data_IF_632021754584
#
_entry.id   IF_632021754584
#
_cell.length_a   1.000
_cell.length_b   1.000
_cell.length_c   1.000
_cell.angle_alpha   90.00
_cell.angle_beta   90.00
_cell.angle_gamma   90.00
#
_symmetry.space_group_name_H-M   'P 1'
#
loop_
_entity.id
_entity.type
_entity.pdbx_description
1 polymer ?
#
# COMPACT_ATOMS: atom_id res chain seq x y z
N UNK A 1 -13.38 -55.58 45.67
CA UNK A 1 -13.16 -57.42 44.69
C UNK A 1 -12.92 -57.39 42.88
N UNK A 2 -12.23 -57.59 42.75
CA UNK A 2 -11.92 -58.22 41.20
C UNK A 2 -12.56 -56.88 40.20
N UNK A 3 -11.66 -56.86 39.10
CA UNK A 3 -10.27 -56.83 38.65
C UNK A 3 -10.56 -57.00 37.01
N UNK A 4 -9.19 -56.40 36.44
CA UNK A 4 -8.12 -56.40 35.00
C UNK A 4 -8.77 -56.93 34.20
N UNK A 5 -8.58 -55.77 33.03
CA UNK A 5 -7.42 -56.52 32.04
C UNK A 5 -6.77 -55.07 31.34
N UNK A 6 -5.54 -54.69 31.47
CA UNK A 6 -4.32 -54.93 30.67
C UNK A 6 -4.76 -54.94 29.04
N UNK A 7 -3.38 -54.51 28.33
CA UNK A 7 -2.44 -54.21 28.34
C UNK A 7 -1.92 -53.18 27.18
N UNK A 8 -0.70 -51.98 27.32
CA UNK A 8 0.78 -52.16 27.47
C UNK A 8 1.27 -52.01 25.87
N UNK A 9 1.82 -51.29 24.83
CA UNK A 9 2.94 -50.82 25.34
C UNK A 9 3.38 -50.68 23.54
N UNK A 10 4.50 -49.24 22.78
CA UNK A 10 5.69 -49.18 23.94
C UNK A 10 6.75 -48.20 23.01
N UNK A 11 7.59 -47.34 23.17
CA UNK A 11 8.87 -46.41 23.71
C UNK A 11 9.82 -47.19 22.75
N UNK A 12 10.59 -46.58 21.67
CA UNK A 12 11.71 -45.77 21.96
C UNK A 12 12.51 -45.65 20.97
N UNK A 13 13.37 -44.47 20.93
CA UNK A 13 15.22 -44.65 20.66
C UNK A 13 15.68 -44.51 19.60
N UNK A 14 16.39 -43.37 19.10
CA UNK A 14 17.45 -42.50 19.67
C UNK A 14 18.66 -42.47 19.02
N UNK A 15 19.05 -40.86 19.06
CA UNK A 15 20.57 -40.14 18.90
C UNK A 15 20.69 -40.17 17.64
N UNK A 16 21.15 -38.31 17.39
CA UNK A 16 22.48 -37.46 17.15
C UNK A 16 23.05 -37.87 16.18
N UNK A 17 23.33 -36.89 14.94
CA UNK A 17 25.10 -36.62 14.73
C UNK A 17 24.58 -34.92 14.20
N UNK A 18 26.03 -34.22 14.22
CA UNK A 18 26.32 -32.55 13.72
C UNK A 18 26.57 -32.11 12.23
N UNK A 19 26.25 -30.85 12.10
CA UNK A 19 26.89 -29.79 11.21
C UNK A 19 27.72 -29.80 10.16
N UNK A 20 27.74 -29.23 9.40
CA UNK A 20 26.94 -27.63 8.54
C UNK A 20 26.57 -27.46 7.06
N UNK A 21 26.29 -26.70 6.33
CA UNK A 21 26.58 -25.98 5.33
C UNK A 21 25.50 -24.93 4.82
N UNK A 22 25.85 -24.04 4.23
CA UNK A 22 25.04 -22.82 3.86
C UNK A 22 24.67 -23.35 2.13
N UNK A 23 23.50 -22.55 1.90
CA UNK A 23 22.85 -22.70 -0.01
C UNK A 23 22.02 -22.40 -0.28
N UNK A 24 21.61 -21.23 -0.65
CA UNK A 24 20.31 -20.64 -1.30
C UNK A 24 19.19 -21.80 -1.53
N UNK A 25 18.27 -20.81 -0.69
CA UNK A 25 16.22 -20.80 -1.00
C UNK A 25 16.29 -20.12 -2.36
N UNK A 26 16.66 -20.84 -3.42
CA UNK A 26 15.40 -20.14 -4.78
C UNK A 26 14.42 -20.64 -4.62
N UNK A 27 13.46 -19.54 -3.74
CA UNK A 27 11.88 -19.92 -4.46
C UNK A 27 11.27 -20.02 -5.91
N UNK A 28 11.83 -20.46 -6.02
CA UNK A 28 11.24 -20.91 -7.91
C UNK A 28 9.44 -20.80 -7.99
N UNK A 29 9.65 -20.12 -8.00
CA UNK A 29 7.47 -19.86 -8.40
C UNK A 29 7.36 -20.94 -9.35
N UNK A 30 6.92 -21.96 -9.08
CA UNK A 30 6.32 -23.27 -9.96
C UNK A 30 5.34 -22.45 -10.81
N UNK A 31 5.28 -22.70 -11.82
CA UNK A 31 4.31 -23.41 -13.07
C UNK A 31 3.24 -22.46 -12.44
N UNK A 32 2.39 -21.56 -12.23
CA UNK A 32 1.06 -21.61 -12.78
C UNK A 32 0.22 -22.07 -13.95
N UNK A 33 0.27 -23.26 -14.38
CA UNK A 33 -0.29 -23.60 -15.71
C UNK A 33 -1.68 -22.42 -16.35
N UNK A 34 -0.90 -21.69 -17.00
CA UNK A 34 -1.97 -20.95 -17.95
C UNK A 34 -3.02 -22.42 -18.26
N UNK A 35 -4.24 -22.14 -17.67
CA UNK A 35 -5.06 -23.29 -18.52
C UNK A 35 -5.56 -23.21 -19.87
N UNK A 36 -5.02 -23.68 -20.98
CA UNK A 36 -5.76 -23.73 -21.93
C UNK A 36 -6.97 -23.32 -21.99
N UNK A 37 -7.72 -22.63 -21.87
CA UNK A 37 -9.38 -22.29 -22.17
C UNK A 37 -9.49 -22.60 -23.91
N UNK A 38 -10.65 -23.05 -23.84
CA UNK A 38 -10.97 -23.67 -25.60
C UNK A 38 -11.40 -22.47 -26.24
N UNK A 39 -10.69 -22.95 -27.73
CA UNK A 39 -11.06 -22.17 -28.49
C UNK A 39 -12.10 -21.87 -29.24
N UNK A 40 -12.72 -20.69 -28.79
CA UNK A 40 -14.52 -20.50 -28.82
C UNK A 40 -14.59 -19.87 -30.54
N UNK A 41 -14.97 -20.97 -30.86
CA UNK A 41 -15.97 -20.39 -32.21
C UNK A 41 -16.05 -18.87 -31.89
N UNK A 42 -16.08 -17.91 -32.34
CA UNK A 42 -16.78 -16.35 -32.37
C UNK A 42 -18.17 -16.35 -33.05
N UNK A 43 -18.81 -17.62 -33.24
CA UNK A 43 -19.95 -17.29 -33.72
C UNK A 43 -21.77 -17.50 -32.87
N UNK A 44 -20.87 -17.56 -31.51
CA UNK A 44 -22.11 -17.27 -30.93
C UNK A 44 -22.41 -16.66 -29.53
N UNK A 45 -21.37 -14.96 -29.78
CA UNK A 45 -21.83 -14.25 -28.72
C UNK A 45 -22.67 -13.22 -29.05
N UNK A 46 -23.86 -12.39 -28.31
CA UNK A 46 -24.79 -11.35 -28.89
C UNK A 46 -23.94 -10.13 -29.45
N UNK A 47 -24.76 -9.89 -30.40
CA UNK A 47 -24.72 -8.98 -31.62
C UNK A 47 -24.39 -7.57 -30.93
N UNK A 48 -24.42 -6.76 -30.20
CA UNK A 48 -23.93 -6.27 -29.43
C UNK A 48 -22.70 -5.89 -28.85
N UNK A 49 -21.82 -7.19 -28.24
CA UNK A 49 -20.78 -7.13 -27.97
C UNK A 49 -19.85 -7.50 -29.67
N UNK A 50 -20.56 -8.36 -30.54
CA UNK A 50 -19.88 -7.94 -31.84
C UNK A 50 -19.48 -6.94 -32.40
N UNK A 51 -20.01 -6.06 -32.68
CA UNK A 51 -20.23 -4.92 -33.36
C UNK A 51 -18.99 -3.90 -33.16
N UNK A 52 -18.62 -4.24 -31.65
CA UNK A 52 -17.35 -3.29 -30.89
C UNK A 52 -16.05 -4.18 -31.05
N UNK A 53 -15.96 -5.81 -31.48
CA UNK A 53 -15.04 -6.38 -31.53
C UNK A 53 -14.07 -6.35 -33.01
N UNK A 54 -15.00 -5.69 -34.33
CA UNK A 54 -14.20 -6.08 -35.37
C UNK A 54 -13.49 -4.58 -35.20
N UNK A 55 -13.80 -2.90 -34.79
CA UNK A 55 -12.85 -2.03 -35.51
C UNK A 55 -11.37 -2.10 -34.42
N UNK A 56 -11.39 -2.25 -33.46
CA UNK A 56 -10.08 -2.53 -32.74
C UNK A 56 -9.03 -3.57 -33.23
N UNK A 57 -9.56 -4.53 -33.24
CA UNK A 57 -8.79 -6.19 -33.47
C UNK A 57 -8.33 -5.75 -35.18
N UNK A 58 -9.34 -4.65 -36.15
CA UNK A 58 -8.73 -4.37 -37.44
C UNK A 58 -7.58 -3.74 -37.25
N UNK A 59 -7.89 -2.63 -36.12
CA UNK A 59 -6.83 -1.19 -36.04
C UNK A 59 -5.71 -2.20 -35.31
N UNK A 60 -5.64 -2.92 -34.32
CA UNK A 60 -4.22 -3.43 -34.21
C UNK A 60 -3.78 -4.65 -35.14
N UNK A 61 -4.50 -5.05 -35.87
CA UNK A 61 -3.35 -6.01 -37.12
C UNK A 61 -2.95 -5.09 -38.48
N UNK A 62 -3.30 -3.81 -38.36
CA UNK A 62 -3.01 -3.00 -39.23
C UNK A 62 -1.50 -2.20 -39.28
N UNK A 63 -1.48 -2.38 -37.74
CA UNK A 63 -0.13 -1.78 -37.27
C UNK A 63 1.28 -2.35 -37.88
N UNK A 64 2.32 -1.99 -38.00
CA UNK A 64 3.30 -2.67 -38.10
C UNK A 64 3.89 -2.70 -36.86
N UNK A 65 4.72 -4.07 -36.83
CA UNK A 65 5.10 -4.31 -35.22
C UNK A 65 6.07 -3.10 -34.72
N UNK A 66 6.61 -2.40 -35.33
CA UNK A 66 7.69 -1.49 -34.48
C UNK A 66 6.22 -0.61 -33.77
N UNK A 67 4.96 -0.76 -34.79
CA UNK A 67 3.98 0.61 -34.11
C UNK A 67 3.22 -0.43 -33.07
N UNK A 68 3.15 -1.59 -32.83
CA UNK A 68 3.01 -2.86 -31.84
C UNK A 68 3.55 -2.69 -30.92
N UNK A 69 5.12 -2.74 -31.11
CA UNK A 69 5.97 -2.58 -29.98
C UNK A 69 6.08 -1.31 -29.12
N UNK A 70 5.39 -0.17 -30.24
CA UNK A 70 5.61 1.07 -29.32
C UNK A 70 4.25 1.11 -28.27
N UNK A 71 3.16 1.01 -28.66
CA UNK A 71 1.63 1.07 -27.94
C UNK A 71 1.93 -0.14 -27.14
N UNK A 72 2.83 -1.39 -27.40
CA UNK A 72 2.92 -2.14 -26.14
C UNK A 72 3.42 -1.22 -24.69
N UNK A 73 4.56 -0.89 -25.73
CA UNK A 73 5.75 -0.18 -24.17
C UNK A 73 4.63 1.05 -23.67
N UNK A 74 3.68 1.58 -24.29
CA UNK A 74 2.74 2.22 -23.34
C UNK A 74 2.08 1.53 -23.33
N UNK A 75 1.29 0.57 -23.60
CA UNK A 75 0.17 -0.45 -22.24
C UNK A 75 0.99 -0.93 -21.13
N UNK A 76 2.55 -1.25 -21.08
CA UNK A 76 3.46 -1.58 -20.13
C UNK A 76 3.63 -0.39 -19.01
N UNK A 77 3.64 0.95 -19.85
CA UNK A 77 3.92 1.63 -18.51
C UNK A 77 2.74 1.57 -18.01
N UNK A 78 1.66 2.32 -18.46
CA UNK A 78 0.34 2.51 -18.37
C UNK A 78 -0.16 1.36 -17.05
N UNK A 79 0.10 -0.04 -16.91
CA UNK A 79 0.31 -0.98 -15.85
C UNK A 79 1.62 -1.19 -15.07
N UNK A 80 2.14 0.12 -14.91
CA UNK A 80 2.82 0.39 -14.18
C UNK A 80 4.11 -0.63 -13.47
N UNK A 81 4.40 -1.59 -14.77
CA UNK A 81 5.69 -2.37 -15.09
C UNK A 81 6.83 -1.65 -15.12
N UNK A 82 7.74 -1.74 -14.07
CA UNK A 82 8.80 -0.80 -14.43
C UNK A 82 10.35 -2.01 -14.95
N UNK A 83 11.46 -1.56 -15.31
CA UNK A 83 13.15 -1.86 -15.02
C UNK A 83 13.17 -3.57 -15.76
N UNK A 84 13.35 -4.61 -15.09
CA UNK A 84 13.68 -5.64 -15.69
C UNK A 84 12.22 -6.10 -16.12
N UNK A 85 11.38 -6.33 -15.86
CA UNK A 85 10.17 -7.03 -16.28
C UNK A 85 9.58 -5.95 -17.23
N UNK A 86 9.70 -4.89 -17.27
CA UNK A 86 9.50 -3.90 -18.34
C UNK A 86 10.33 -4.57 -19.72
N UNK A 87 11.68 -4.69 -19.34
CA UNK A 87 12.89 -4.61 -20.26
C UNK A 87 12.39 -6.35 -21.12
N UNK A 88 12.34 -7.55 -20.41
CA UNK A 88 12.14 -8.85 -20.37
C UNK A 88 10.59 -8.70 -21.42
N UNK A 89 9.52 -8.34 -20.98
CA UNK A 89 8.58 -8.29 -21.72
C UNK A 89 8.72 -7.71 -23.41
N UNK A 90 9.78 -6.51 -23.44
CA UNK A 90 10.08 -5.54 -24.41
C UNK A 90 10.35 -6.72 -25.71
N UNK A 91 11.28 -7.27 -24.73
CA UNK A 91 12.13 -8.05 -25.46
C UNK A 91 11.88 -9.54 -26.03
N UNK A 92 10.61 -9.51 -25.90
CA UNK A 92 10.44 -11.05 -25.59
C UNK A 92 9.36 -10.97 -27.88
N UNK A 93 9.94 -11.96 -28.25
CA UNK A 93 9.79 -11.75 -29.28
C UNK A 93 8.11 -12.17 -30.31
N UNK A 94 7.29 -12.19 -29.42
CA UNK A 94 6.39 -13.32 -29.77
C UNK A 94 5.33 -11.85 -30.03
N UNK A 95 5.10 -11.48 -31.08
CA UNK A 95 4.49 -10.60 -31.86
C UNK A 95 2.99 -10.68 -31.88
N UNK A 96 2.74 -12.06 -32.06
CA UNK A 96 1.32 -12.06 -32.19
C UNK A 96 0.69 -11.92 -30.68
N UNK A 97 1.47 -12.50 -29.46
CA UNK A 97 0.81 -12.31 -28.10
C UNK A 97 0.68 -10.62 -27.81
N UNK A 98 2.11 -9.66 -28.23
CA UNK A 98 1.80 -8.25 -28.37
C UNK A 98 0.62 -7.96 -28.75
N UNK A 99 0.23 -8.04 -29.83
CA UNK A 99 -0.71 -7.36 -30.48
C UNK A 99 -1.87 -8.00 -30.10
N UNK A 100 -2.00 -8.96 -29.59
CA UNK A 100 -3.45 -9.27 -28.42
C UNK A 100 -3.39 -8.53 -27.06
N UNK A 101 -2.56 -8.59 -26.40
CA UNK A 101 -2.23 -7.78 -25.65
C UNK A 101 -2.73 -6.07 -25.44
N UNK A 102 -2.33 -5.73 -26.68
CA UNK A 102 -2.77 -4.15 -26.73
C UNK A 102 -4.23 -4.41 -27.27
N UNK A 103 -4.75 -5.51 -28.42
CA UNK A 103 -6.50 -5.25 -28.33
C UNK A 103 -7.02 -5.34 -27.36
N UNK A 104 -6.67 -6.33 -26.21
CA UNK A 104 -7.06 -6.35 -25.16
C UNK A 104 -7.19 -5.48 -23.96
N UNK A 105 -6.18 -4.22 -24.02
CA UNK A 105 -6.67 -3.45 -23.32
C UNK A 105 -7.31 -2.27 -24.09
N UNK A 106 -7.15 -1.83 -25.28
CA UNK A 106 -8.14 -0.94 -26.21
C UNK A 106 -9.44 -1.35 -25.99
N UNK A 107 -10.26 -2.50 -25.65
CA UNK A 107 -11.22 -2.96 -25.48
C UNK A 107 -11.82 -2.52 -24.12
N UNK A 108 -10.56 -3.27 -23.46
CA UNK A 108 -11.27 -2.56 -21.54
C UNK A 108 -11.00 -1.01 -21.58
N UNK A 109 -10.31 -0.64 -22.06
CA UNK A 109 -10.19 1.35 -22.41
C UNK A 109 -11.68 1.70 -22.66
N UNK A 110 -12.36 0.87 -23.53
CA UNK A 110 -13.82 1.60 -24.49
C UNK A 110 -14.78 0.71 -23.42
N UNK A 111 -14.44 -0.05 -22.86
CA UNK A 111 -15.56 -0.46 -21.94
C UNK A 111 -15.78 0.14 -20.93
N UNK A 112 -14.67 0.61 -20.11
CA UNK A 112 -14.18 1.68 -19.42
C UNK A 112 -14.94 3.01 -19.52
N UNK A 113 -14.81 3.36 -20.73
CA UNK A 113 -15.23 4.90 -20.98
C UNK A 113 -16.83 5.13 -20.79
N UNK A 114 -17.28 4.10 -22.08
CA UNK A 114 -18.72 3.75 -21.85
C UNK A 114 -19.76 3.73 -20.50
N UNK A 115 -18.80 2.67 -19.25
CA UNK A 115 -19.42 2.53 -18.37
C UNK A 115 -19.61 3.83 -17.05
N UNK A 116 -18.96 5.25 -17.23
CA UNK A 116 -19.09 6.15 -17.12
C UNK A 116 -18.03 6.29 -16.04
N UNK A 117 -16.95 5.33 -15.53
CA UNK A 117 -16.47 5.13 -14.55
C UNK A 117 -15.23 6.20 -14.77
N UNK A 118 -15.12 7.01 -15.37
CA UNK A 118 -14.09 8.40 -15.32
C UNK A 118 -13.92 8.73 -14.20
N UNK A 119 -12.93 9.23 -13.38
CA UNK A 119 -12.23 9.87 -12.44
C UNK A 119 -13.18 11.14 -11.81
N UNK A 120 -13.70 12.11 -13.26
CA UNK A 120 -14.94 12.85 -12.51
C UNK A 120 -16.22 12.46 -11.73
N UNK A 121 -16.50 11.64 -12.50
CA UNK A 121 -18.30 11.17 -11.87
C UNK A 121 -17.42 10.29 -10.20
N UNK A 122 -16.16 9.63 -10.03
CA UNK A 122 -16.45 9.21 -8.41
C UNK A 122 -16.36 10.60 -7.74
N UNK A 123 -15.67 11.46 -7.92
CA UNK A 123 -15.13 12.64 -7.44
C UNK A 123 -16.57 13.37 -7.63
N UNK A 124 -17.18 13.86 -7.95
CA UNK A 124 -18.21 14.30 -8.05
C UNK A 124 -19.77 13.43 -7.10
N UNK A 125 -19.05 12.27 -7.44
CA UNK A 125 -20.38 11.66 -6.33
C UNK A 125 -19.83 11.41 -4.78
N UNK A 126 -18.48 11.33 -4.61
CA UNK A 126 -17.97 11.97 -3.18
C UNK A 126 -18.52 13.16 -2.87
N UNK A 127 -18.12 14.38 -3.73
CA UNK A 127 -18.74 15.73 -3.25
C UNK A 127 -20.22 15.62 -3.13
N UNK A 128 -20.70 14.86 -3.52
CA UNK A 128 -22.84 14.81 -3.48
C UNK A 128 -22.52 14.57 -1.93
N UNK A 129 -21.93 12.98 -1.64
CA UNK A 129 -22.24 12.57 -0.70
C UNK A 129 -21.94 13.07 0.97
N UNK A 130 -20.34 14.43 0.58
CA UNK A 130 -20.18 15.21 1.97
C UNK A 130 -20.65 15.89 2.09
N UNK A 131 -21.51 16.82 0.83
CA UNK A 131 -22.46 17.88 0.85
C UNK A 131 -24.22 17.25 1.27
N UNK A 132 -24.40 16.12 1.27
CA UNK A 132 -25.85 15.54 1.45
C UNK A 132 -25.75 15.32 3.07
N UNK A 133 -24.70 15.23 3.48
CA UNK A 133 -24.63 14.96 5.41
C UNK A 133 -24.55 13.38 5.08
N UNK A 134 -25.27 12.81 4.23
CA UNK A 134 -25.81 11.16 4.30
C UNK A 134 -25.79 9.71 4.94
N UNK A 135 -25.89 9.09 4.85
CA UNK A 135 -25.40 8.09 6.13
C UNK A 135 -24.29 7.65 5.81
N UNK A 136 -23.25 7.20 6.82
CA UNK A 136 -22.40 6.32 6.88
C UNK A 136 -22.17 4.80 5.74
N UNK A 137 -23.25 4.52 5.40
CA UNK A 137 -23.65 3.42 4.30
C UNK A 137 -22.86 3.68 3.24
N UNK A 138 -23.28 4.95 3.09
CA UNK A 138 -23.06 5.70 1.47
C UNK A 138 -21.34 5.68 1.55
N UNK A 139 -21.11 6.09 2.13
CA UNK A 139 -19.68 6.29 2.32
C UNK A 139 -18.52 5.46 1.98
N UNK A 140 -19.04 4.29 3.19
CA UNK A 140 -18.63 2.91 3.04
C UNK A 140 -18.50 2.45 1.79
N UNK A 141 -20.13 2.33 0.89
CA UNK A 141 -19.76 1.71 -0.45
C UNK A 141 -18.95 2.75 -1.78
N UNK A 142 -19.32 4.48 -1.89
CA UNK A 142 -18.10 4.99 -2.48
C UNK A 142 -16.67 4.24 -2.07
N UNK A 143 -16.37 4.41 -0.89
CA UNK A 143 -15.09 4.17 -0.77
C UNK A 143 -14.56 2.30 -0.96
N UNK A 144 -15.12 1.43 -1.09
CA UNK A 144 -15.41 0.12 -2.15
C UNK A 144 -14.93 0.64 -3.05
N UNK A 145 -16.17 1.27 -3.63
CA UNK A 145 -15.43 1.28 -5.06
C UNK A 145 -14.54 2.36 -5.64
N UNK A 146 -14.43 3.32 -4.51
CA UNK A 146 -12.75 3.78 -5.07
C UNK A 146 -11.55 3.33 -4.76
N UNK A 147 -11.83 2.17 -3.72
CA UNK A 147 -10.22 1.00 -3.29
C UNK A 147 -10.59 0.43 -4.73
N UNK A 148 -11.57 -0.41 -4.94
CA UNK A 148 -11.77 -1.14 -6.45
C UNK A 148 -10.89 -0.20 -7.63
N UNK A 149 -11.21 0.68 -8.04
CA UNK A 149 -10.75 1.90 -8.83
C UNK A 149 -9.34 1.73 -9.07
N UNK A 150 -9.12 2.35 -7.81
CA UNK A 150 -7.68 2.34 -7.75
C UNK A 150 -6.65 1.54 -7.91
N UNK A 151 -7.34 0.46 -7.42
CA UNK A 151 -6.41 -0.52 -7.43
C UNK A 151 -6.06 -0.98 -9.14
N UNK A 152 -7.28 -1.33 -9.90
CA UNK A 152 -7.32 -2.14 -11.13
C UNK A 152 -7.02 -0.77 -12.18
N UNK A 153 -6.94 0.43 -11.93
CA UNK A 153 -6.91 1.61 -13.01
C UNK A 153 -5.15 1.75 -13.71
N UNK A 154 -5.21 2.59 -14.75
CA UNK A 154 -4.26 2.67 -15.45
C UNK A 154 -3.12 3.79 -14.62
N UNK A 155 -2.38 3.92 -14.85
CA UNK A 155 -1.67 5.05 -14.19
C UNK A 155 -2.03 6.15 -14.64
N UNK A 156 -2.85 7.07 -15.77
CA UNK A 156 -3.03 7.72 -16.05
C UNK A 156 -4.26 8.00 -15.70
N UNK A 157 -5.44 6.91 -15.02
CA UNK A 157 -6.34 7.23 -14.55
C UNK A 157 -5.83 7.73 -13.50
N UNK A 158 -5.12 7.42 -12.66
CA UNK A 158 -4.67 7.96 -11.36
C UNK A 158 -3.61 9.36 -11.54
N UNK A 159 -3.26 9.41 -11.91
CA UNK A 159 -2.75 11.09 -12.56
C UNK A 159 -3.96 12.14 -12.78
N UNK A 160 -4.90 11.70 -13.22
CA UNK A 160 -6.34 12.06 -13.80
C UNK A 160 -7.08 12.72 -12.43
N UNK A 161 -7.23 11.44 -11.67
CA UNK A 161 -7.72 11.62 -10.52
C UNK A 161 -7.26 12.33 -9.55
N UNK A 162 -6.18 12.01 -9.29
CA UNK A 162 -5.20 13.55 -8.52
C UNK A 162 -5.45 15.23 -8.77
N UNK A 163 -5.18 14.53 -9.90
CA UNK A 163 -5.56 16.52 -10.79
C UNK A 163 -6.60 17.17 -10.72
N UNK A 164 -7.89 16.19 -10.63
CA UNK A 164 -9.02 16.92 -10.18
C UNK A 164 -9.65 17.24 -9.06
N UNK A 165 -8.23 17.00 -8.20
CA UNK A 165 -8.74 16.88 -6.70
C UNK A 165 -9.37 15.57 -5.90
N UNK A 166 -9.45 14.74 -6.41
CA UNK A 166 -9.49 13.44 -6.08
C UNK A 166 -8.73 12.77 -4.13
N UNK A 167 -7.44 13.20 -4.31
CA UNK A 167 -6.43 12.86 -3.40
C UNK A 167 -7.05 13.77 -1.93
N UNK A 168 -7.49 15.23 -2.79
CA UNK A 168 -7.40 16.30 -1.69
C UNK A 168 -8.96 15.50 -0.85
N UNK A 169 -9.70 15.31 -1.34
CA UNK A 169 -11.27 14.54 -1.35
C UNK A 169 -10.96 13.28 -0.38
N UNK A 170 -9.92 12.50 -1.15
CA UNK A 170 -9.31 11.72 -0.13
C UNK A 170 -8.68 11.85 1.51
N UNK A 171 -8.16 12.78 1.43
CA UNK A 171 -7.78 13.39 2.74
C UNK A 171 -8.33 13.88 3.19
N UNK A 172 -9.52 14.69 3.07
CA UNK A 172 -10.51 14.99 3.85
C UNK A 172 -11.69 14.46 4.36
N UNK A 173 -11.84 13.03 3.75
CA UNK A 173 -12.77 11.86 3.75
C UNK A 173 -11.85 11.22 5.47
N UNK A 174 -10.66 11.11 5.18
CA UNK A 174 -9.65 10.26 6.38
C UNK A 174 -9.74 11.33 7.71
N UNK A 175 -9.75 12.54 7.17
CA UNK A 175 -9.12 13.86 8.37
C UNK A 175 -10.93 13.90 9.20
N UNK A 176 -11.70 13.64 8.64
CA UNK A 176 -13.14 13.50 8.93
C UNK A 176 -13.45 12.18 10.17
N UNK A 177 -12.61 11.33 9.33
CA UNK A 177 -13.00 10.19 10.33
C UNK A 177 -12.15 10.24 11.53
N UNK A 178 -11.30 10.51 11.53
CA UNK A 178 -10.12 10.74 12.21
C UNK A 178 -10.83 11.41 13.50
N UNK A 179 -11.37 12.57 12.89
CA UNK A 179 -11.57 13.52 13.90
C UNK A 179 -13.11 12.74 14.42
N UNK A 180 -13.98 11.85 13.96
CA UNK A 180 -15.38 11.26 14.16
C UNK A 180 -14.78 10.07 15.27
N UNK A 181 -13.54 9.46 15.15
CA UNK A 181 -13.15 8.32 16.13
C UNK A 181 -12.62 9.15 17.42
N UNK A 182 -11.90 10.63 17.37
CA UNK A 182 -11.59 11.05 18.62
C UNK A 182 -12.53 11.63 19.69
N UNK A 183 -14.12 11.29 18.67
CA UNK A 183 -15.09 12.35 19.63
C UNK A 183 -16.37 11.10 19.98
N UNK A 184 -16.08 10.12 19.38
CA UNK A 184 -17.17 8.72 19.52
C UNK A 184 -16.75 8.05 20.71
N UNK A 185 -18.09 7.67 21.47
CA UNK A 185 -17.72 6.42 22.61
C UNK A 185 -19.05 5.73 22.20
N UNK A 186 -18.87 5.38 21.10
CA UNK A 186 -19.81 4.14 20.51
C UNK A 186 -19.11 3.04 19.77
N UNK A 187 -18.82 2.57 20.65
CA UNK A 187 -17.87 0.96 19.83
C UNK A 187 -18.62 0.48 18.62
N UNK A 188 -19.72 0.48 17.91
CA UNK A 188 -20.41 -0.19 17.06
C UNK A 188 -19.73 1.18 15.81
N UNK A 189 -19.87 2.09 16.03
CA UNK A 189 -19.70 3.37 14.90
C UNK A 189 -18.00 3.62 14.84
N UNK A 190 -16.98 3.07 15.97
CA UNK A 190 -15.79 3.19 15.97
C UNK A 190 -15.34 2.05 15.34
N UNK A 191 -16.15 0.90 15.04
CA UNK A 191 -15.45 -0.47 14.52
C UNK A 191 -15.89 -0.02 12.81
N UNK A 192 -17.29 0.84 12.45
CA UNK A 192 -17.19 1.32 10.73
C UNK A 192 -16.17 2.19 10.33
N UNK A 193 -16.03 3.27 11.39
CA UNK A 193 -15.10 4.42 10.96
C UNK A 193 -13.76 3.69 10.74
N UNK A 194 -13.77 2.74 11.61
CA UNK A 194 -12.17 2.12 11.44
C UNK A 194 -12.09 1.39 9.82
N UNK A 195 -13.05 0.81 9.94
CA UNK A 195 -13.28 0.05 9.08
C UNK A 195 -12.90 0.97 7.00
N UNK A 196 -13.77 2.08 7.51
CA UNK A 196 -13.24 3.25 6.51
C UNK A 196 -12.25 3.93 6.07
N UNK A 197 -11.54 4.00 7.49
CA UNK A 197 -10.32 4.42 7.27
C UNK A 197 -8.79 3.63 6.63
N UNK A 198 -9.29 2.12 7.25
CA UNK A 198 -8.84 0.87 6.52
C UNK A 198 -8.49 0.91 5.34
N UNK A 199 -9.89 0.97 4.45
CA UNK A 199 -10.22 1.28 3.30
C UNK A 199 -9.58 2.34 2.39
N UNK A 200 -9.60 3.47 3.35
CA UNK A 200 -8.63 4.45 3.03
C UNK A 200 -7.02 4.63 2.56
N UNK A 201 -6.83 3.88 3.56
CA UNK A 201 -5.37 3.47 3.94
C UNK A 201 -5.10 2.71 2.51
N UNK A 202 -6.13 1.64 2.05
CA UNK A 202 -6.01 1.16 1.30
C UNK A 202 -5.60 1.72 -0.33
N UNK A 203 -6.96 2.77 -0.40
CA UNK A 203 -7.51 3.50 -1.38
C UNK A 203 -5.63 4.47 -1.65
N UNK A 204 -5.37 5.07 -0.63
CA UNK A 204 -3.65 5.93 -0.50
C UNK A 204 -2.53 5.34 -1.11
N UNK A 205 -2.62 3.97 -0.95
CA UNK A 205 -1.69 2.81 -1.21
C UNK A 205 -1.51 2.30 -2.40
N UNK A 206 -2.77 2.30 -3.25
CA UNK A 206 -2.39 2.13 -4.89
C UNK A 206 -2.40 3.45 -5.65
N UNK A 207 -2.84 4.51 -5.16
CA UNK A 207 -1.62 6.16 -5.37
C UNK A 207 -0.45 5.92 -5.48
N UNK A 208 -0.30 5.62 -4.05
CA UNK A 208 1.26 5.85 -4.21
C UNK A 208 2.06 4.59 -4.43
N UNK A 209 1.35 3.87 -5.20
CA UNK A 209 2.13 2.52 -5.98
C UNK A 209 2.53 3.18 -7.54
N UNK A 210 2.01 4.44 -7.57
CA UNK A 210 2.31 4.45 -9.23
C UNK A 210 3.21 6.19 -8.71
N UNK A 211 3.87 6.56 -10.01
CA UNK A 211 4.75 7.57 -9.93
C UNK A 211 4.27 8.52 -9.96
N UNK A 212 2.90 8.83 -10.64
CA UNK A 212 2.06 10.69 -10.38
C UNK A 212 1.80 10.53 -9.01
N UNK A 213 1.42 9.26 -8.31
CA UNK A 213 1.02 9.24 -7.08
C UNK A 213 1.30 9.51 -6.04
N UNK A 214 2.63 9.25 -6.41
CA UNK A 214 4.18 9.29 -5.43
C UNK A 214 4.54 11.33 -5.27
N UNK A 215 4.65 11.48 -6.46
CA UNK A 215 4.85 13.00 -7.08
C UNK A 215 3.57 13.65 -6.26
N UNK A 216 2.61 13.35 -6.27
CA UNK A 216 1.27 14.60 -5.63
C UNK A 216 1.51 14.13 -4.14
N UNK A 217 1.84 12.68 -3.51
CA UNK A 217 1.60 12.45 -2.24
C UNK A 217 2.97 13.30 -1.38
N UNK A 218 3.70 13.38 -2.04
CA UNK A 218 4.97 13.99 -1.60
C UNK A 218 5.30 15.54 -1.89
N UNK A 219 3.75 16.17 -2.01
CA UNK A 219 3.82 17.93 -2.12
C UNK A 219 4.09 18.07 -0.97
N UNK A 220 4.26 19.77 -0.53
CA UNK A 220 4.20 20.29 0.61
C UNK A 220 2.65 20.31 1.41
N UNK A 221 1.82 20.83 0.18
CA UNK A 221 0.61 20.70 0.70
C UNK A 221 -0.09 19.58 1.24
N UNK A 222 0.29 18.16 0.55
CA UNK A 222 -0.56 17.11 0.76
C UNK A 222 -0.17 16.91 2.29
N UNK A 223 -1.54 16.23 2.33
CA UNK A 223 -2.12 15.60 4.31
C UNK A 223 -1.74 14.50 4.28
N UNK A 224 -1.17 13.80 3.65
CA UNK A 224 -0.40 12.15 3.62
C UNK A 224 -0.28 11.64 5.26
N UNK A 225 1.12 12.15 5.06
CA UNK A 225 1.37 11.95 6.21
C UNK A 225 0.75 12.72 7.96
N UNK A 226 0.27 13.78 7.89
CA UNK A 226 -0.77 14.51 8.96
C UNK A 226 -2.24 12.64 9.07
N UNK A 227 -2.54 12.67 7.91
CA UNK A 227 -3.36 11.57 7.89
C UNK A 227 -3.28 10.16 8.15
N UNK A 228 -2.41 9.71 7.88
CA UNK A 228 -1.45 8.38 8.49
C UNK A 228 -1.23 8.54 9.73
N UNK A 229 -0.75 9.52 10.32
CA UNK A 229 0.00 9.38 11.88
C UNK A 229 -1.34 9.81 12.79
N UNK A 230 -2.09 10.47 12.43
CA UNK A 230 -3.96 10.23 12.99
C UNK A 230 -4.56 9.61 13.26
N UNK A 231 -4.30 8.25 12.09
CA UNK A 231 -4.82 7.56 11.86
C UNK A 231 -4.30 6.35 12.98
N UNK A 232 -2.78 6.19 12.90
CA UNK A 232 -2.13 5.44 13.98
C UNK A 232 -2.52 5.87 15.28
N UNK A 233 -2.14 7.21 15.13
CA UNK A 233 -2.87 7.35 17.12
C UNK A 233 -3.69 7.45 17.70
N UNK A 234 -4.90 7.53 16.47
CA UNK A 234 -6.48 6.96 16.83
C UNK A 234 -6.47 5.64 17.35
N UNK A 235 -5.76 4.73 16.19
CA UNK A 235 -5.89 3.42 16.20
C UNK A 235 -4.84 2.65 17.36
N UNK A 236 -3.83 3.49 17.75
CA UNK A 236 -3.31 2.87 19.40
C UNK A 236 -3.68 2.71 20.34
N UNK A 237 -4.35 3.35 20.33
CA UNK A 237 -5.06 3.54 22.04
C UNK A 237 -6.09 2.58 22.02
N UNK A 238 -6.54 1.76 20.89
CA UNK A 238 -7.91 0.89 20.75
C UNK A 238 -7.11 -0.67 21.42
N UNK A 239 -8.40 -0.72 21.52
CA UNK A 239 -7.70 -2.85 22.20
C UNK A 239 -7.52 -3.30 20.68
N UNK A 240 -6.66 -4.47 20.71
CA UNK A 240 -6.30 -5.49 20.03
C UNK A 240 -7.55 -5.91 19.61
N UNK A 241 -8.11 -5.64 18.49
CA UNK A 241 -9.26 -6.52 18.46
C UNK A 241 -8.93 -6.34 16.42
N UNK A 242 -9.33 -7.55 15.81
CA UNK A 242 -8.97 -7.70 14.62
C UNK A 242 -8.99 -6.71 13.27
N UNK A 243 -10.17 -5.72 13.62
CA UNK A 243 -10.00 -4.65 13.04
C UNK A 243 -9.41 -3.31 13.05
N UNK A 244 -9.01 -2.93 14.36
CA UNK A 244 -7.69 -2.26 14.87
C UNK A 244 -6.68 -2.82 14.29
N UNK A 245 -6.33 -3.99 14.54
CA UNK A 245 -4.75 -4.60 14.51
C UNK A 245 -4.48 -4.68 12.75
N UNK A 246 -5.72 -5.12 12.10
CA UNK A 246 -5.95 -4.19 10.68
C UNK A 246 -5.26 -2.96 10.11
N UNK A 247 -5.92 -2.38 10.57
CA UNK A 247 -5.81 -0.81 10.60
C UNK A 247 -4.62 -0.16 10.94
N UNK A 248 -4.11 -0.83 11.84
CA UNK A 248 -2.49 -0.89 12.47
C UNK A 248 -1.62 -1.04 11.28
N UNK A 249 -2.03 -2.43 10.82
CA UNK A 249 -1.42 -3.29 9.74
C UNK A 249 -0.71 -2.69 8.80
N UNK A 250 -1.98 -2.21 8.11
CA UNK A 250 -1.62 -1.23 7.05
C UNK A 250 -1.52 0.25 7.03
N UNK A 251 -1.13 1.10 7.94
CA UNK A 251 -1.07 2.41 8.30
C UNK A 251 0.56 2.26 8.56
N UNK A 252 1.01 1.45 9.11
CA UNK A 252 1.81 1.47 10.04
C UNK A 252 2.96 0.68 8.53
N UNK A 253 2.55 0.01 7.74
CA UNK A 253 2.94 -0.77 6.60
C UNK A 253 3.68 0.01 5.84
N UNK A 254 2.58 1.15 5.31
CA UNK A 254 2.39 2.56 4.53
C UNK A 254 3.18 3.37 4.77
N UNK A 255 3.38 3.82 6.30
CA UNK A 255 4.50 5.02 6.51
C UNK A 255 5.89 4.04 6.43
N UNK A 256 6.17 3.20 6.45
CA UNK A 256 7.47 2.68 6.69
C UNK A 256 7.81 2.63 5.00
N UNK A 257 6.96 2.18 4.03
CA UNK A 257 7.59 2.49 3.05
C UNK A 257 7.14 4.05 2.84
N UNK A 258 6.95 5.28 3.09
CA UNK A 258 7.19 6.28 2.48
C UNK A 258 7.88 7.11 3.24
N UNK A 259 8.12 6.68 4.57
CA UNK A 259 9.24 7.29 5.65
C UNK A 259 10.87 6.64 4.54
N UNK A 260 10.83 5.68 3.86
CA UNK A 260 12.16 5.49 3.22
C UNK A 260 12.45 6.12 2.13
N UNK A 261 11.43 7.15 1.57
CA UNK A 261 11.62 7.86 0.34
C UNK A 261 12.43 9.01 0.79
N UNK A 262 13.81 8.91 0.28
CA UNK A 262 14.49 10.08 0.40
C UNK A 262 15.54 10.65 -1.09
N UNK A 263 14.51 10.78 -2.11
CA UNK A 263 14.64 10.96 -3.41
C UNK A 263 14.37 12.72 -3.98
N UNK A 264 15.38 13.53 -4.13
CA UNK A 264 15.53 15.05 -4.62
C UNK A 264 14.53 15.28 -5.50
N UNK A 265 14.07 14.49 -6.33
CA UNK A 265 12.76 14.59 -6.82
C UNK A 265 11.65 15.65 -6.27
N UNK A 266 11.41 14.90 -5.14
CA UNK A 266 10.07 15.20 -4.05
C UNK A 266 10.73 16.14 -3.83
N UNK A 267 9.18 17.17 -3.59
CA UNK A 267 9.59 18.87 -2.63
C UNK A 267 9.88 18.19 -1.07
N UNK A 268 9.23 17.23 -0.31
CA UNK A 268 9.42 16.40 0.69
C UNK A 268 10.73 15.07 0.92
N UNK A 269 10.76 15.22 1.84
CA UNK A 269 11.78 14.08 2.69
C UNK A 269 11.10 13.02 3.12
N UNK A 270 11.03 11.79 3.16
CA UNK A 270 9.70 11.14 3.77
C UNK A 270 9.87 11.07 5.59
N UNK A 271 10.86 10.55 5.76
CA UNK A 271 11.48 10.48 7.44
C UNK A 271 11.62 11.59 8.23
N UNK A 272 12.05 13.11 7.73
CA UNK A 272 11.93 14.50 8.42
C UNK A 272 10.10 14.31 8.25
N UNK A 273 9.58 14.31 6.88
CA UNK A 273 8.01 15.03 6.90
C UNK A 273 7.78 13.81 7.76
N UNK A 274 7.46 12.46 8.18
CA UNK A 274 7.07 11.82 9.16
C UNK A 274 7.47 12.21 10.35
N UNK A 275 8.64 12.66 11.00
CA UNK A 275 8.71 13.16 12.38
C UNK A 275 7.87 14.47 12.35
N UNK A 276 8.11 15.06 11.78
CA UNK A 276 7.41 16.48 11.82
C UNK A 276 5.94 16.40 11.86
N UNK A 277 5.31 15.13 11.23
CA UNK A 277 3.94 14.97 11.41
C UNK A 277 3.55 14.19 12.83
N UNK A 278 4.15 13.01 13.35
CA UNK A 278 4.62 12.73 14.55
C UNK A 278 4.02 13.85 16.03
N UNK A 279 5.51 14.84 15.33
CA UNK A 279 5.67 15.71 16.56
C UNK A 279 4.53 16.92 16.86
N UNK A 280 3.56 17.38 15.84
CA UNK A 280 2.39 17.73 15.43
C UNK A 280 1.58 16.69 16.10
N UNK A 281 1.05 15.53 16.26
CA UNK A 281 0.13 15.08 16.37
C UNK A 281 0.49 14.52 17.82
N UNK A 282 1.60 14.61 18.03
CA UNK A 282 1.97 14.40 19.63
C UNK A 282 1.88 16.09 20.59
N UNK A 283 1.74 17.15 20.09
CA UNK A 283 1.43 18.37 20.80
C UNK A 283 -0.39 18.53 20.47
N UNK A 284 -0.50 17.76 19.79
CA UNK A 284 -2.16 17.45 19.77
C UNK A 284 -2.65 17.27 20.86
N UNK A 285 -1.95 15.94 20.29
CA UNK A 285 -2.32 14.70 21.97
C UNK A 285 -1.94 14.76 23.35
N UNK A 286 -1.11 15.88 23.41
CA UNK A 286 -0.22 16.05 24.64
C UNK A 286 0.85 15.07 24.94
N UNK A 287 1.48 13.99 24.24
CA UNK A 287 1.92 12.86 24.45
C UNK A 287 3.60 12.91 23.55
N UNK A 288 4.52 11.54 24.39
CA UNK A 288 5.55 11.43 23.23
C UNK A 288 5.36 11.15 21.86
N UNK A 289 5.88 11.76 20.88
CA UNK A 289 5.44 11.71 19.43
C UNK A 289 6.13 10.35 19.15
N UNK A 290 5.98 9.21 19.63
CA UNK A 290 6.37 7.82 19.88
C UNK A 290 5.94 6.95 19.96
N UNK A 291 4.74 7.94 20.97
CA UNK A 291 3.78 7.11 21.63
C UNK A 291 3.22 5.77 20.79
N UNK A 292 2.14 6.38 19.66
CA UNK A 292 1.46 5.76 18.53
C UNK A 292 2.15 4.30 18.03
N UNK A 293 3.06 4.74 17.84
CA UNK A 293 4.00 3.53 16.93
C UNK A 293 4.77 2.55 18.45
N UNK A 294 5.14 2.99 19.22
CA UNK A 294 5.45 2.19 20.41
C UNK A 294 4.32 1.74 21.03
N UNK A 295 3.03 1.75 21.28
CA UNK A 295 1.76 1.60 21.72
C UNK A 295 1.72 0.02 20.36
N UNK A 296 1.79 0.39 18.77
CA UNK A 296 1.75 -0.83 18.14
C UNK A 296 2.99 -2.17 18.70
N UNK A 297 3.73 -1.55 19.05
CA UNK A 297 4.63 -2.62 19.79
C UNK A 297 4.03 -3.83 20.91
N UNK A 298 3.80 -2.64 21.95
CA UNK A 298 3.48 -3.30 23.01
C UNK A 298 1.27 -3.91 23.14
N UNK A 299 0.86 -3.39 22.60
CA UNK A 299 -0.49 -3.16 22.84
C UNK A 299 -1.05 -4.31 21.31
N UNK A 300 -0.94 -4.73 20.70
CA UNK A 300 -1.02 -5.68 19.42
C UNK A 300 -0.51 -6.96 19.67
N UNK A 301 -1.89 -7.79 19.71
CA UNK A 301 -1.64 -9.30 19.37
C UNK A 301 -1.38 -10.02 18.48
N UNK A 302 -0.89 -9.09 17.05
CA UNK A 302 -0.48 -9.23 15.84
C UNK A 302 0.91 -9.46 15.34
N UNK A 303 1.58 -10.09 15.56
CA UNK A 303 3.29 -10.60 15.26
C UNK A 303 3.94 -9.68 14.15
N UNK A 304 2.58 -10.02 13.06
CA UNK A 304 2.94 -8.80 11.70
C UNK A 304 2.59 -7.49 11.98
N UNK A 305 2.20 -6.82 12.86
CA UNK A 305 1.96 -5.22 12.92
C UNK A 305 3.05 -4.94 14.07
N UNK A 306 3.74 -6.11 14.99
CA UNK A 306 4.89 -5.92 15.77
C UNK A 306 6.10 -5.75 14.47
N UNK A 307 5.77 -6.37 13.71
CA UNK A 307 6.89 -6.48 12.95
C UNK A 307 7.29 -5.62 12.07
N UNK A 308 5.88 -4.86 11.83
CA UNK A 308 6.08 -3.77 10.47
C UNK A 308 6.14 -2.31 11.31
N UNK A 309 5.98 -2.41 12.93
CA UNK A 309 6.39 -1.50 13.75
C UNK A 309 7.59 -1.45 14.06
N UNK A 310 8.49 -2.28 14.44
CA UNK A 310 10.07 -2.67 14.11
C UNK A 310 10.47 -1.96 13.41
N UNK A 311 9.82 -2.56 12.07
CA UNK A 311 10.73 -2.06 10.70
C UNK A 311 10.63 -0.52 10.87
N UNK A 312 9.52 0.40 11.08
CA UNK A 312 9.41 1.34 10.88
C UNK A 312 10.38 2.48 12.03
N UNK A 313 10.38 1.54 12.87
CA UNK A 313 11.29 2.40 14.11
C UNK A 313 12.84 2.37 13.46
N UNK A 314 13.52 1.06 12.78
CA UNK A 314 14.23 0.97 12.39
C UNK A 314 14.49 2.50 11.05
N UNK A 315 13.86 2.19 10.23
CA UNK A 315 13.51 3.18 9.69
C UNK A 315 13.86 4.84 9.86
N UNK A 316 13.20 5.04 11.06
CA UNK A 316 13.08 6.48 11.63
C UNK A 316 14.54 6.63 12.46
N UNK A 317 15.02 5.70 12.91
CA UNK A 317 16.80 5.30 13.46
C UNK A 317 17.82 5.67 12.29
N UNK A 318 17.79 4.80 11.22
CA UNK A 318 18.66 4.76 10.01
C UNK A 318 19.01 5.99 9.56
N UNK A 319 20.14 6.38 9.72
CA UNK A 319 20.54 7.73 9.64
C UNK A 319 21.55 7.38 8.36
N UNK A 320 21.90 7.68 7.28
CA UNK A 320 22.75 7.61 6.75
C UNK A 320 24.02 8.14 7.14
N UNK A 321 25.19 8.11 7.26
CA UNK A 321 26.52 7.40 7.55
C UNK A 321 27.11 8.73 6.21
N UNK A 322 27.84 9.68 6.44
CA UNK A 322 28.82 10.46 5.59
C UNK A 322 29.50 9.73 4.70
N UNK A 323 29.56 9.65 3.25
CA UNK A 323 30.73 8.83 2.09
C UNK A 323 31.94 9.32 2.53
N UNK A 324 32.10 10.08 3.56
CA UNK A 324 33.65 10.51 3.85
C UNK A 324 34.02 11.20 4.96
N UNK A 325 34.03 10.52 5.99
CA UNK A 325 34.76 10.73 7.00
C UNK A 325 36.17 11.08 7.44
N UNK A 326 36.92 11.60 6.43
CA UNK A 326 38.39 12.08 6.15
C UNK A 326 38.42 13.43 6.49
N UNK A 327 37.36 13.71 6.03
CA UNK A 327 37.31 15.52 5.84
C UNK A 327 36.34 16.10 7.56
N UNK A 328 36.90 17.47 7.70
CA UNK A 328 36.27 18.21 8.90
C UNK A 328 34.83 17.88 8.82
N UNK A 329 33.94 18.68 7.54
CA UNK A 329 32.86 18.39 7.32
C UNK A 329 31.89 17.02 7.81
N UNK A 330 32.26 16.16 6.74
CA UNK A 330 32.37 14.64 6.85
C UNK A 330 32.33 14.19 8.12
N UNK A 331 33.33 14.56 9.30
CA UNK A 331 33.38 14.28 11.00
C UNK A 331 31.84 14.68 11.11
N UNK A 332 31.79 15.83 11.40
CA UNK A 332 30.83 16.83 11.99
C UNK A 332 29.48 16.43 11.38
N UNK A 333 29.50 16.01 9.55
CA UNK A 333 28.08 15.08 9.78
C UNK A 333 27.79 13.62 10.32
N UNK A 334 29.03 13.02 10.45
CA UNK A 334 28.95 11.65 11.19
C UNK A 334 28.45 11.99 12.60
N UNK A 335 29.08 12.96 13.21
CA UNK A 335 28.17 13.61 14.79
C UNK A 335 27.13 13.46 14.83
N UNK A 336 26.65 14.38 13.94
CA UNK A 336 25.65 15.11 13.71
C UNK A 336 24.32 13.63 13.83
N UNK A 337 24.46 12.96 12.40
CA UNK A 337 23.86 11.61 12.33
C UNK A 337 23.72 10.81 13.88
N UNK A 338 24.61 11.00 14.49
CA UNK A 338 25.17 9.76 15.23
C UNK A 338 24.23 10.51 16.36
N UNK A 339 24.45 11.84 16.89
CA UNK A 339 23.61 12.54 17.90
C UNK A 339 22.04 12.49 17.54
N UNK A 340 21.75 12.57 16.31
CA UNK A 340 20.37 11.98 16.01
C UNK A 340 19.91 10.55 16.31
N UNK A 341 20.88 10.26 16.03
CA UNK A 341 20.45 8.35 16.49
C UNK A 341 20.09 7.93 17.55
N UNK A 342 21.10 8.56 18.27
CA UNK A 342 21.35 8.48 20.22
C UNK A 342 19.61 9.18 20.90
N UNK A 343 19.99 10.19 20.48
CA UNK A 343 17.80 10.87 20.56
C UNK A 343 17.43 10.62 20.61
N UNK A 344 16.70 9.88 19.07
CA UNK A 344 15.76 9.06 18.48
C UNK A 344 15.59 7.68 19.54
N UNK A 345 16.39 7.14 19.51
CA UNK A 345 16.56 6.11 20.61
C UNK A 345 16.00 6.28 21.81
N UNK A 346 16.77 7.49 22.16
CA UNK A 346 16.39 7.52 23.62
C UNK A 346 14.65 8.27 23.96
N UNK A 347 14.10 9.39 23.25
CA UNK A 347 12.75 9.68 22.91
C UNK A 347 11.97 8.49 22.32
N UNK A 348 12.54 7.11 21.90
CA UNK A 348 11.92 5.83 21.88
C UNK A 348 11.91 4.67 22.94
N UNK A 349 12.69 4.70 23.60
CA UNK A 349 12.21 4.61 25.49
C UNK A 349 11.79 5.41 26.13
N UNK A 350 11.71 6.39 26.30
CA UNK A 350 10.45 7.52 26.95
C UNK A 350 9.07 6.74 26.90
N UNK A 351 8.93 6.81 25.66
CA UNK A 351 7.96 6.35 24.80
C UNK A 351 7.52 5.18 25.03
N UNK A 352 8.04 4.23 26.00
CA UNK A 352 7.91 2.69 26.63
C UNK A 352 8.67 1.52 25.75
N UNK A 353 9.37 1.73 24.87
CA UNK A 353 10.06 0.64 23.89
C UNK A 353 10.63 -0.46 24.72
N UNK A 354 11.42 0.59 26.29
CA UNK A 354 12.14 -0.68 26.83
C UNK A 354 11.29 -1.49 27.34
N UNK A 355 10.42 -1.65 27.70
CA UNK A 355 9.54 -2.78 28.29
C UNK A 355 8.69 -3.59 26.72
N UNK A 356 8.77 -2.98 25.61
CA UNK A 356 8.86 -4.11 24.35
C UNK A 356 9.75 -5.05 24.17
N UNK A 357 10.93 -4.61 24.32
CA UNK A 357 11.94 -5.71 24.33
C UNK A 357 12.77 -6.86 24.96
N UNK A 358 12.71 -6.43 26.38
CA UNK A 358 12.92 -8.04 27.39
C UNK A 358 11.60 -8.81 27.04
#
# INVERSE_FOLDING_TARGET
MFGSKKYKGKDSGSLRSFRPENGHHHHVFSSSSIRSLPETDCANLPETSRAVMEPNYYEVNRMNDDQVNAAFAELLKQMNIKDEKFRALLADNDMEKKRQMVCQSQRLNMATQENSKRPIDLIRRIERMLLSGEEARLMKDVLKDLKVQLSVQKVDWIKEFGNQGGLQLLFHIMYNLIGSLRLSENSEREEEYALQLHDSVKCLKSVVNTWPGMEMCFRRQSKMFSCLVGILSVASEKPSLDHWDSLKFVTVSLLGVVAFVNDDKFELKGRETLLQALTEEARLRKCDRFRCIVSCLNKSNRLDVVKKAMTLVNVMLDVPEPDDTTTEEGRASAEGAWQFECIGEVEFMRAGMYDCVQ
#
